data_IF_742347323059
#
_entry.id   IF_742347323059
#
_cell.length_a   1.000
_cell.length_b   1.000
_cell.length_c   1.000
_cell.angle_alpha   90.00
_cell.angle_beta   90.00
_cell.angle_gamma   90.00
#
_symmetry.space_group_name_H-M   'P 1'
#
loop_
_entity.id
_entity.type
_entity.pdbx_description
1 polymer ?
#
# COMPACT_ATOMS: atom_id res chain seq x y z
N UNK A 1 11.63 -5.24 6.42
CA UNK A 1 11.71 -3.46 5.89
C UNK A 1 11.99 -2.48 6.96
N UNK A 2 12.65 -1.32 6.14
CA UNK A 2 12.80 -0.20 6.80
C UNK A 2 12.38 1.15 5.92
N UNK A 3 11.56 2.06 6.66
CA UNK A 3 11.20 2.96 6.18
C UNK A 3 11.70 4.47 6.93
N UNK A 4 11.57 5.23 5.91
CA UNK A 4 11.89 6.67 6.16
C UNK A 4 10.86 7.92 5.58
N UNK A 5 10.05 8.64 6.35
CA UNK A 5 9.12 9.25 5.66
C UNK A 5 9.40 10.76 6.22
N UNK A 6 8.97 11.66 5.65
CA UNK A 6 8.71 13.13 5.89
C UNK A 6 7.80 14.17 5.84
N UNK A 7 6.69 14.53 6.80
CA UNK A 7 5.88 15.00 6.10
C UNK A 7 6.15 16.83 6.33
N UNK A 8 5.76 17.39 5.29
CA UNK A 8 5.39 19.09 4.92
C UNK A 8 5.19 19.76 5.83
N UNK A 9 4.85 20.13 6.93
CA UNK A 9 4.20 21.05 8.12
C UNK A 9 3.53 19.96 8.45
N UNK A 10 2.40 20.69 9.15
CA UNK A 10 1.00 19.63 9.82
C UNK A 10 0.25 19.26 9.14
N UNK A 11 -0.39 19.81 7.58
CA UNK A 11 -0.75 19.01 6.86
C UNK A 11 -0.30 18.83 5.38
N UNK A 12 0.70 19.39 5.26
CA UNK A 12 1.49 19.26 3.33
C UNK A 12 1.58 17.41 3.14
N UNK A 13 2.34 17.24 1.73
CA UNK A 13 2.41 15.82 1.51
C UNK A 13 3.50 15.33 2.29
N UNK A 14 3.61 13.93 2.33
CA UNK A 14 4.67 13.06 3.15
C UNK A 14 5.45 12.65 1.91
N UNK A 15 6.63 12.98 1.52
CA UNK A 15 7.75 12.08 1.16
C UNK A 15 8.32 10.53 1.75
N UNK A 16 8.33 9.86 1.21
CA UNK A 16 8.88 8.23 1.77
C UNK A 16 9.67 7.88 1.17
N UNK A 17 10.64 6.83 1.68
CA UNK A 17 11.51 5.71 0.69
C UNK A 17 11.28 4.67 1.56
N UNK A 18 11.73 3.26 0.86
CA UNK A 18 11.35 2.49 2.02
C UNK A 18 12.53 1.14 1.11
N UNK A 19 13.05 0.52 1.74
CA UNK A 19 13.60 -0.47 1.77
C UNK A 19 12.70 -1.80 2.43
N UNK A 20 12.17 -2.19 0.99
CA UNK A 20 11.42 -3.71 1.28
C UNK A 20 11.98 -4.79 0.97
N UNK A 21 12.27 -5.67 2.12
CA UNK A 21 12.60 -7.01 1.36
C UNK A 21 11.96 -8.36 1.28
N UNK A 22 11.49 -9.05 0.36
CA UNK A 22 11.08 -9.71 0.04
C UNK A 22 11.46 -11.36 0.04
N UNK A 23 11.20 -11.85 1.27
CA UNK A 23 12.14 -13.16 1.08
C UNK A 23 11.39 -14.17 0.18
N UNK A 24 12.49 -15.25 -0.53
CA UNK A 24 12.03 -15.39 -1.79
C UNK A 24 12.09 -15.63 -3.30
N UNK A 25 12.17 -13.78 -3.30
CA UNK A 25 13.21 -13.05 -4.56
C UNK A 25 14.65 -12.79 -3.94
N UNK A 26 15.03 -12.86 -5.25
CA UNK A 26 16.55 -12.45 -5.53
C UNK A 26 18.00 -13.42 -4.46
N UNK A 27 18.61 -13.02 -3.85
CA UNK A 27 19.71 -13.49 -3.12
C UNK A 27 18.78 -13.69 -1.61
N UNK A 28 18.44 -14.64 -1.23
CA UNK A 28 18.26 -14.90 0.49
C UNK A 28 19.16 -14.32 1.64
N UNK A 29 19.90 -13.69 1.32
CA UNK A 29 20.34 -12.53 1.90
C UNK A 29 20.47 -11.49 2.10
N UNK A 30 19.82 -11.32 3.20
CA UNK A 30 19.06 -9.58 3.80
C UNK A 30 20.61 -8.20 3.47
N UNK A 31 21.30 -8.85 3.77
CA UNK A 31 22.51 -7.85 3.54
C UNK A 31 23.11 -7.58 2.07
N UNK A 32 22.19 -8.59 1.29
CA UNK A 32 22.96 -8.24 -0.35
C UNK A 32 22.43 -7.00 -0.81
N UNK A 33 23.01 -6.25 -1.44
CA UNK A 33 22.25 -4.84 -2.04
C UNK A 33 23.03 -5.06 -3.19
N UNK A 34 23.82 -6.61 -3.95
CA UNK A 34 24.32 -5.79 -5.19
C UNK A 34 23.35 -6.18 -6.09
N UNK A 35 23.05 -5.15 -7.23
CA UNK A 35 22.38 -5.06 -8.41
C UNK A 35 22.46 -6.69 -9.03
N UNK A 36 20.95 -6.92 -9.31
CA UNK A 36 20.72 -8.29 -10.20
C UNK A 36 20.32 -9.32 -8.93
N UNK A 37 20.87 -9.49 -8.18
CA UNK A 37 21.13 -10.18 -7.00
C UNK A 37 20.11 -10.19 -5.49
N UNK A 38 20.28 -9.10 -5.28
CA UNK A 38 18.96 -8.19 -4.12
C UNK A 38 17.59 -8.66 -4.39
N UNK A 39 16.88 -9.38 -3.20
CA UNK A 39 15.99 -9.07 -2.91
C UNK A 39 15.28 -7.65 -2.28
N UNK A 40 15.75 -7.03 -2.64
CA UNK A 40 15.66 -5.80 -1.81
C UNK A 40 14.98 -5.03 -2.79
N UNK A 41 13.68 -4.33 -2.54
CA UNK A 41 13.01 -3.25 -3.59
C UNK A 41 12.88 -2.05 -2.82
N UNK A 42 13.45 -0.81 -3.54
CA UNK A 42 13.58 0.31 -2.89
C UNK A 42 12.63 1.22 -3.35
N UNK A 43 11.52 2.05 -2.97
CA UNK A 43 10.43 2.44 -3.49
C UNK A 43 10.58 3.80 -2.69
N UNK A 44 10.35 4.90 -3.66
CA UNK A 44 9.79 6.45 -3.63
C UNK A 44 7.91 6.39 -3.08
N UNK A 45 7.84 6.78 -2.59
CA UNK A 45 6.34 7.48 -1.79
C UNK A 45 5.93 8.68 -1.64
N UNK A 46 4.65 9.26 -2.16
CA UNK A 46 4.03 10.80 -2.36
C UNK A 46 2.93 10.30 -1.62
N UNK A 47 2.35 10.79 -0.51
CA UNK A 47 1.09 10.56 0.37
C UNK A 47 0.77 12.30 0.41
N UNK A 48 -0.46 12.60 0.49
CA UNK A 48 -1.43 13.93 0.27
C UNK A 48 -2.73 13.59 0.94
N UNK A 49 -3.20 13.99 2.17
CA UNK A 49 -4.82 14.57 2.03
C UNK A 49 -5.26 15.47 2.25
N UNK A 50 -6.28 15.62 0.85
CA UNK A 50 -6.77 17.20 0.15
C UNK A 50 -7.13 17.59 1.96
N UNK A 51 -6.86 18.82 1.93
CA UNK A 51 -7.28 19.55 3.17
C UNK A 51 -8.92 19.58 3.11
N UNK A 52 -9.86 19.34 2.59
CA UNK A 52 -11.10 19.26 1.96
C UNK A 52 -12.19 18.96 3.40
N UNK A 53 -13.07 19.76 4.26
CA UNK A 53 -13.08 19.31 5.31
C UNK A 53 -14.32 18.35 4.89
N UNK A 54 -15.45 17.94 4.04
CA UNK A 54 -16.29 17.56 4.00
C UNK A 54 -15.63 16.23 2.53
N UNK A 55 -14.66 16.33 2.25
CA UNK A 55 -13.97 15.23 1.40
C UNK A 55 -12.58 15.02 2.04
N UNK A 56 -12.55 14.24 2.71
CA UNK A 56 -10.92 14.18 3.17
C UNK A 56 -10.46 12.36 2.76
N UNK A 57 -9.86 12.97 1.49
CA UNK A 57 -10.05 11.75 0.15
C UNK A 57 -8.37 11.80 0.36
N UNK A 58 -7.49 10.54 0.40
CA UNK A 58 -5.79 10.81 0.65
C UNK A 58 -5.74 9.98 -0.59
N UNK A 59 -4.52 10.98 -1.54
CA UNK A 59 -3.50 9.92 -2.62
C UNK A 59 -2.30 9.44 -2.21
N UNK A 60 -2.08 8.46 -2.61
CA UNK A 60 -0.54 7.94 -2.39
C UNK A 60 -0.11 7.29 -3.71
N UNK A 61 1.03 7.56 -4.18
CA UNK A 61 2.07 7.01 -5.26
C UNK A 61 2.52 6.47 -4.98
N UNK A 62 3.15 5.10 -5.09
CA UNK A 62 4.48 4.51 -4.90
C UNK A 62 5.25 4.35 -5.98
N UNK A 63 5.78 3.99 -5.98
CA UNK A 63 7.43 3.83 -7.42
C UNK A 63 8.35 3.63 -6.68
N UNK A 64 8.96 1.84 -7.48
CA UNK A 64 9.73 1.56 -7.40
C UNK A 64 10.69 1.86 -8.21
N UNK A 65 12.13 2.59 -7.70
CA UNK A 65 13.16 3.41 -8.15
C UNK A 65 14.58 2.23 -8.34
N UNK A 66 14.55 1.53 -7.46
CA UNK A 66 15.81 0.41 -7.67
C UNK A 66 15.37 -1.12 -7.06
N UNK A 67 16.20 -1.78 -7.11
CA UNK A 67 16.50 -3.15 -6.63
C UNK A 67 15.72 -4.04 -7.53
N UNK A 68 15.35 -5.09 -6.36
CA UNK A 68 14.47 -6.43 -7.90
C UNK A 68 13.32 -6.03 -8.66
N UNK A 69 13.06 -5.28 -8.60
CA UNK A 69 11.38 -4.73 -9.58
C UNK A 69 12.99 -4.45 -11.09
N UNK A 70 12.63 -5.61 -11.68
CA UNK A 70 13.31 -5.65 -13.04
C UNK A 70 12.62 -6.99 -13.78
N UNK A 71 12.40 -6.55 -15.26
CA UNK A 71 11.75 -7.27 -16.43
C UNK A 71 12.36 -8.39 -16.76
N UNK A 72 12.41 -9.27 -17.43
CA UNK A 72 12.73 -10.56 -18.39
C UNK A 72 14.37 -10.00 -18.82
N UNK A 73 15.03 -8.77 -18.83
CA UNK A 73 16.11 -8.84 -19.76
C UNK A 73 17.18 -8.34 -18.29
N UNK A 74 16.73 -7.84 -16.95
CA UNK A 74 17.18 -7.12 -16.42
C UNK A 74 17.55 -5.79 -15.83
N UNK A 75 16.39 -5.50 -17.10
CA UNK A 75 16.12 -3.75 -16.35
C UNK A 75 15.33 -3.78 -15.12
N UNK A 76 15.52 -2.10 -14.82
CA UNK A 76 14.30 -1.82 -14.03
C UNK A 76 13.14 -1.72 -14.51
N UNK A 77 12.02 -1.92 -14.11
CA UNK A 77 10.13 -1.97 -14.22
C UNK A 77 10.02 -0.92 -14.09
N UNK A 78 10.47 0.58 -13.02
CA UNK A 78 10.06 1.24 -12.53
C UNK A 78 8.18 1.02 -11.97
N UNK A 79 7.75 0.27 -11.27
CA UNK A 79 6.69 0.08 -11.38
C UNK A 79 6.28 0.71 -10.27
N UNK A 80 4.79 0.99 -10.48
CA UNK A 80 4.19 2.15 -10.07
C UNK A 80 2.75 1.93 -9.30
N UNK A 81 2.01 2.34 -8.36
CA UNK A 81 1.12 2.08 -7.91
C UNK A 81 0.52 3.51 -7.31
N UNK A 82 -1.02 3.97 -7.75
CA UNK A 82 -1.36 4.80 -7.14
C UNK A 82 -2.58 4.53 -6.27
N UNK A 83 -2.78 4.83 -5.43
CA UNK A 83 -4.21 4.97 -4.18
C UNK A 83 -4.76 5.78 -3.68
N UNK A 84 -6.37 5.87 -4.07
CA UNK A 84 -6.98 6.62 -3.38
C UNK A 84 -7.49 5.96 -2.04
N UNK A 85 -7.48 6.76 -0.86
CA UNK A 85 -8.76 6.49 0.22
C UNK A 85 -9.36 7.58 0.75
N UNK A 86 -10.45 7.25 0.86
CA UNK A 86 -12.14 7.94 1.18
C UNK A 86 -12.68 7.21 3.07
N UNK A 87 -11.74 8.32 3.83
CA UNK A 87 -12.42 7.73 5.25
C UNK A 87 -13.92 8.26 5.29
N UNK A 88 -15.03 7.15 6.04
CA UNK A 88 -16.26 8.10 6.49
C UNK A 88 -16.75 7.30 7.66
N UNK A 89 -17.69 7.96 8.08
CA UNK A 89 -18.30 7.29 9.27
C UNK A 89 -19.59 6.69 9.18
N UNK A 90 -20.19 5.98 9.88
CA UNK A 90 -21.83 5.01 9.59
C UNK A 90 -22.02 4.66 10.82
N UNK A 91 -23.13 5.20 11.61
CA UNK A 91 -23.55 4.36 12.76
C UNK A 91 -22.66 4.22 13.78
N UNK A 92 -21.45 4.96 13.62
CA UNK A 92 -20.33 4.86 14.52
C UNK A 92 -19.24 3.75 14.40
N UNK A 93 -19.77 3.28 13.15
CA UNK A 93 -18.37 2.35 12.67
C UNK A 93 -18.00 3.16 11.62
N UNK A 94 -16.35 3.43 11.64
CA UNK A 94 -15.65 3.96 10.70
C UNK A 94 -15.11 3.47 9.70
N UNK A 95 -15.68 3.51 8.54
CA UNK A 95 -15.31 2.92 7.01
C UNK A 95 -14.18 3.91 6.15
N UNK A 96 -13.36 2.69 5.91
CA UNK A 96 -12.46 2.97 4.46
C UNK A 96 -12.94 2.64 2.97
N UNK A 97 -13.09 3.25 2.32
CA UNK A 97 -13.34 2.82 0.85
C UNK A 97 -11.76 3.16 -0.01
N UNK A 98 -11.26 2.03 -0.22
CA UNK A 98 -9.90 2.42 -1.23
C UNK A 98 -9.95 1.68 -2.80
N UNK A 99 -9.26 2.46 -3.57
CA UNK A 99 -9.19 2.34 -4.64
C UNK A 99 -7.73 2.70 -5.53
N UNK A 100 -7.40 1.41 -5.46
CA UNK A 100 -5.77 1.09 -6.28
C UNK A 100 -5.74 0.85 -7.58
N UNK A 101 -4.66 1.63 -8.82
CA UNK A 101 -4.33 1.88 -10.06
C UNK A 101 -3.03 1.53 -10.16
N UNK A 102 -2.67 0.81 -11.03
CA UNK A 102 -1.00 0.37 -11.82
C UNK A 102 -1.46 1.66 -13.01
N UNK A 103 -0.58 2.74 -13.33
CA UNK A 103 -0.75 3.87 -14.16
C UNK A 103 -0.73 3.65 -15.41
N UNK A 104 0.87 2.23 -15.69
CA UNK A 104 0.80 1.73 -16.51
C UNK A 104 1.88 0.47 -17.08
N UNK A 105 2.04 -0.02 -17.93
CA UNK A 105 2.42 -1.41 -18.07
C UNK A 105 4.17 -1.30 -17.56
N UNK A 106 4.11 -1.73 -15.95
CA UNK A 106 5.00 -1.73 -15.28
C UNK A 106 5.05 -2.63 -14.31
N UNK A 107 5.84 -3.09 -13.56
CA UNK A 107 5.98 -3.87 -12.41
C UNK A 107 4.61 -4.93 -12.33
N UNK A 108 4.12 -5.42 -13.12
CA UNK A 108 3.89 -6.69 -13.43
C UNK A 108 3.20 -7.42 -12.08
N UNK A 109 3.96 -7.65 -11.67
CA UNK A 109 3.47 -8.68 -9.68
C UNK A 109 3.70 -7.42 -8.62
N UNK A 110 4.24 -6.75 -8.80
CA UNK A 110 4.93 -5.68 -7.50
C UNK A 110 3.47 -5.31 -7.09
N UNK A 111 2.61 -5.06 -7.57
CA UNK A 111 1.37 -3.91 -7.09
C UNK A 111 -0.29 -5.02 -7.41
N UNK A 112 0.41 -6.09 -7.39
CA UNK A 112 -0.93 -7.15 -8.30
C UNK A 112 -1.46 -7.16 -9.27
N UNK A 113 -0.58 -6.56 -10.35
CA UNK A 113 -1.35 -6.59 -12.09
C UNK A 113 -0.63 -7.84 -12.23
N UNK A 114 -0.57 -8.56 -13.79
CA UNK A 114 0.49 -9.30 -14.72
C UNK A 114 0.74 -8.66 -15.44
N UNK A 115 1.22 -9.81 -16.14
CA UNK A 115 2.72 -9.45 -17.35
C UNK A 115 2.05 -8.69 -18.70
N UNK A 116 0.52 -8.15 -18.54
CA UNK A 116 0.07 -7.73 -19.64
C UNK A 116 -0.94 -6.75 -19.12
N UNK A 117 -0.50 -6.15 -17.89
CA UNK A 117 -1.13 -4.85 -17.38
C UNK A 117 -0.49 -3.45 -17.76
N UNK A 118 -1.27 -3.05 -19.06
CA UNK A 118 -1.10 -1.67 -19.24
C UNK A 118 -2.18 -0.70 -17.89
N UNK A 119 -2.66 0.59 -18.25
CA UNK A 119 -3.89 0.65 -17.01
C UNK A 119 -4.57 -0.60 -16.23
N UNK A 120 -4.00 -0.47 -15.12
CA UNK A 120 -5.35 -1.32 -14.07
C UNK A 120 -5.51 -0.75 -12.70
N UNK A 121 -7.14 -1.20 -12.48
CA UNK A 121 -7.61 -1.33 -11.27
C UNK A 121 -7.00 -3.17 -10.21
N UNK A 122 -6.51 -2.41 -9.73
CA UNK A 122 -5.60 -3.98 -8.64
C UNK A 122 -6.00 -4.19 -7.24
N UNK A 123 -7.01 -2.99 -7.26
CA UNK A 123 -7.53 -3.03 -5.92
C UNK A 123 -8.37 -2.33 -5.35
N UNK A 124 -9.56 -2.94 -5.29
CA UNK A 124 -10.62 -2.00 -4.26
C UNK A 124 -11.42 -2.54 -3.58
N UNK A 125 -11.02 -1.84 -2.25
CA UNK A 125 -11.12 -2.43 -0.43
C UNK A 125 -12.15 -1.62 -0.22
N UNK A 126 -13.04 -2.21 0.87
CA UNK A 126 -13.66 -1.44 1.90
C UNK A 126 -13.22 -2.00 3.25
N UNK A 127 -12.89 -1.19 3.72
CA UNK A 127 -12.67 -1.43 6.00
C UNK A 127 -13.37 -1.08 6.45
N UNK A 128 -13.64 -1.76 7.60
CA UNK A 128 -14.64 -1.00 8.39
C UNK A 128 -14.22 -1.50 9.75
N UNK A 129 -13.78 -0.42 10.67
CA UNK A 129 -13.58 -0.60 11.91
C UNK A 129 -14.39 -0.24 12.77
N UNK A 130 -14.50 -0.87 14.20
CA UNK A 130 -15.19 -0.57 15.40
C UNK A 130 -14.47 -0.67 16.31
N UNK A 131 -14.59 0.37 17.25
CA UNK A 131 -13.90 -0.13 19.05
C UNK A 131 -15.06 -0.78 19.98
N UNK A 132 -14.26 -1.84 20.43
CA UNK A 132 -15.73 -2.53 21.23
C UNK A 132 -14.39 -2.28 22.39
N UNK A 133 -15.76 -1.38 23.39
CA UNK A 133 -15.53 -1.24 24.95
C UNK A 133 -15.37 -2.50 25.41
N UNK A 134 -14.78 -2.49 26.27
CA UNK A 134 -14.16 -4.16 26.96
C UNK A 134 -14.40 -3.72 28.49
N UNK A 135 -13.37 -2.37 28.76
CA UNK A 135 -13.88 -1.76 29.95
C UNK A 135 -14.13 -0.45 30.04
N UNK A 136 -13.81 0.39 31.00
CA UNK A 136 -13.82 1.99 31.29
C UNK A 136 -12.66 2.48 30.72
N UNK A 137 -12.02 2.18 31.19
CA UNK A 137 -10.42 2.11 30.66
C UNK A 137 -9.56 1.65 29.08
N UNK A 138 -10.40 0.80 28.68
CA UNK A 138 -10.22 0.01 27.42
C UNK A 138 -11.21 -0.57 26.56
N UNK A 139 -10.38 -0.52 25.50
CA UNK A 139 -11.38 -0.67 24.53
C UNK A 139 -10.17 -1.16 23.06
N UNK A 140 -11.12 -2.20 22.17
CA UNK A 140 -10.52 -3.18 21.59
C UNK A 140 -10.66 -2.83 20.27
N UNK A 141 -10.14 -2.11 19.25
CA UNK A 141 -10.63 -1.89 17.86
C UNK A 141 -10.54 -3.43 17.41
N UNK A 142 -11.78 -3.48 16.67
CA UNK A 142 -12.24 -4.90 15.20
C UNK A 142 -11.91 -4.00 14.42
N UNK A 143 -11.60 -4.93 13.18
CA UNK A 143 -11.73 -4.64 12.01
C UNK A 143 -11.85 -5.50 11.06
N UNK A 144 -13.07 -5.55 10.05
CA UNK A 144 -12.84 -6.36 8.58
C UNK A 144 -12.73 -5.77 7.28
N UNK A 145 -12.12 -6.42 6.47
CA UNK A 145 -12.00 -5.17 5.52
C UNK A 145 -12.04 -6.30 4.20
N UNK A 146 -12.94 -6.09 3.38
CA UNK A 146 -13.02 -6.89 1.43
C UNK A 146 -12.23 -6.48 0.86
N UNK A 147 -11.59 -6.92 0.00
CA UNK A 147 -10.56 -6.73 -1.02
C UNK A 147 -10.80 -7.39 -2.48
N UNK A 148 -10.60 -6.66 -3.30
CA UNK A 148 -10.91 -7.09 -4.62
C UNK A 148 -10.01 -6.57 -5.09
N UNK A 149 -9.49 -7.88 -6.10
CA UNK A 149 -8.37 -7.70 -7.30
C UNK A 149 -9.35 -7.89 -8.68
N UNK A 150 -9.65 -6.26 -9.31
CA UNK A 150 -10.53 -6.94 -10.50
C UNK A 150 -9.25 -7.82 -11.83
N UNK A 151 -8.56 -7.13 -11.53
CA UNK A 151 -7.06 -7.23 -12.95
C UNK A 151 -7.17 -9.20 -12.43
N UNK A 152 -6.94 -9.25 -11.36
CA UNK A 152 -6.47 -10.89 -11.08
C UNK A 152 -7.92 -11.73 -10.59
N UNK A 153 -8.99 -11.24 -11.06
CA UNK A 153 -10.24 -11.57 -10.24
C UNK A 153 -10.24 -12.86 -9.06
N UNK A 154 -9.35 -11.78 -8.13
CA UNK A 154 -8.83 -12.67 -6.80
C UNK A 154 -9.24 -11.17 -5.66
N UNK A 155 -10.16 -11.95 -4.93
CA UNK A 155 -10.93 -11.55 -3.64
C UNK A 155 -10.63 -11.98 -2.50
N UNK A 156 -10.14 -11.46 -1.28
CA UNK A 156 -10.04 -11.64 0.49
C UNK A 156 -10.90 -10.87 0.98
N UNK A 157 -11.21 -12.17 2.41
CA UNK A 157 -11.43 -11.25 3.25
C UNK A 157 -10.80 -11.28 4.34
N UNK A 158 -10.09 -10.25 5.27
CA UNK A 158 -9.55 -10.26 6.12
C UNK A 158 -10.33 -9.71 7.86
N UNK A 159 -10.06 -10.01 8.72
CA UNK A 159 -10.52 -9.79 10.03
C UNK A 159 -9.32 -9.64 10.72
N UNK A 160 -9.16 -8.88 11.71
CA UNK A 160 -8.31 -8.63 12.89
C UNK A 160 -8.40 -8.00 13.88
N UNK A 161 -8.05 -7.57 15.47
CA UNK A 161 -7.70 -6.57 16.17
C UNK A 161 -6.57 -5.79 15.96
N UNK A 162 -6.75 -4.72 17.12
CA UNK A 162 -5.43 -3.89 17.33
C UNK A 162 -5.19 -4.18 18.24
N UNK A 163 -4.14 -4.56 19.20
CA UNK A 163 -3.61 -4.27 20.37
C UNK A 163 -2.24 -2.97 20.71
N UNK A 164 -3.38 -1.85 20.70
CA UNK A 164 -2.04 -0.91 21.24
C UNK A 164 -1.65 -0.85 23.09
N UNK A 165 -0.37 -1.23 22.98
CA UNK A 165 0.00 -0.93 24.37
C UNK A 165 0.40 0.35 25.14
#
# INVERSE_FOLDING_TARGET
>A
DLTAAYTFGSAGPTLSVASLWWAGQGAGDYFNFKSHETAHHFEAGLAYTLPIEKLPLSIAWNFMFAGQDKDENGNQNYSSYVELNFPFTVKGVDLNATCGVLPYDAGITTYGGDVNSGFAVTNVALKATKDIKITDSFSLPIFTQAIWNPRMEDAHLVLGISLRP
#
